data_IF_555451368047
#
_entry.id   IF_555451368047
#
_cell.length_a   1.000
_cell.length_b   1.000
_cell.length_c   1.000
_cell.angle_alpha   90.00
_cell.angle_beta   90.00
_cell.angle_gamma   90.00
#
_symmetry.space_group_name_H-M   'P 1'
#
loop_
_entity.id
_entity.type
_entity.pdbx_description
1 polymer ?
#
# COMPACT_ATOMS: atom_id res chain seq x y z
N UNK A 1 4.30 9.82 4.87
CA UNK A 1 3.56 10.09 5.85
C UNK A 1 2.32 11.42 6.13
N UNK A 2 2.93 12.58 5.67
CA UNK A 2 2.07 13.28 5.67
C UNK A 2 1.14 14.24 4.39
N UNK A 3 2.33 14.35 3.23
CA UNK A 3 1.49 14.49 2.12
C UNK A 3 0.78 13.60 1.40
N UNK A 4 0.70 12.37 1.63
CA UNK A 4 -0.72 11.57 1.01
C UNK A 4 -1.88 11.82 1.38
N UNK A 5 -1.64 12.17 2.90
CA UNK A 5 -3.07 12.58 3.58
C UNK A 5 -3.50 14.01 3.17
N UNK A 6 -2.62 15.01 3.28
CA UNK A 6 -2.58 16.33 3.02
C UNK A 6 -3.26 15.98 1.05
N UNK A 7 -2.86 15.40 0.49
CA UNK A 7 -3.13 15.60 -1.12
C UNK A 7 -4.74 15.15 -1.12
N UNK A 8 -5.06 14.00 -0.17
CA UNK A 8 -6.39 13.63 -0.04
C UNK A 8 -7.02 13.76 0.58
N UNK A 9 -7.00 14.81 1.09
CA UNK A 9 -7.88 15.63 2.17
C UNK A 9 -8.13 17.01 0.73
N UNK A 10 -7.08 17.69 0.50
CA UNK A 10 -6.90 18.37 -0.81
C UNK A 10 -8.16 18.01 -2.27
N UNK A 11 -8.06 16.66 -2.55
CA UNK A 11 -8.83 16.42 -3.46
C UNK A 11 -10.38 15.78 -3.51
N UNK A 12 -10.46 15.86 -1.97
CA UNK A 12 -11.86 15.61 -1.26
C UNK A 12 -12.64 17.11 -1.62
N UNK A 13 -11.52 18.47 -0.81
CA UNK A 13 -12.27 19.19 -0.69
C UNK A 13 -12.58 19.73 -2.41
N UNK A 14 -12.10 19.63 -2.92
CA UNK A 14 -11.94 19.90 -4.62
C UNK A 14 -13.29 19.68 -5.49
N UNK A 15 -13.10 18.43 -5.17
CA UNK A 15 -14.46 17.69 -5.64
C UNK A 15 -16.03 18.04 -4.62
N UNK A 16 -15.84 18.58 -3.39
CA UNK A 16 -16.93 19.06 -3.03
C UNK A 16 -16.92 20.29 -3.54
N UNK A 17 -16.21 20.99 -3.74
CA UNK A 17 -16.48 22.34 -4.01
C UNK A 17 -16.37 22.88 -5.92
N UNK A 18 -16.14 21.91 -6.80
CA UNK A 18 -16.74 21.24 -7.72
C UNK A 18 -17.97 21.68 -8.13
N UNK A 19 -18.94 20.67 -7.12
CA UNK A 19 -19.97 20.47 -6.99
C UNK A 19 -20.69 21.08 -6.70
N UNK A 20 -20.85 22.12 -5.68
CA UNK A 20 -21.11 23.18 -4.66
C UNK A 20 -21.58 24.30 -6.06
N UNK A 21 -20.50 24.63 -6.56
CA UNK A 21 -20.67 25.57 -7.97
C UNK A 21 -21.46 24.99 -9.28
N UNK A 22 -21.55 23.43 -9.50
CA UNK A 22 -22.37 23.01 -10.43
C UNK A 22 -23.70 23.14 -9.74
N UNK A 23 -24.24 23.22 -8.50
CA UNK A 23 -25.09 23.16 -7.94
C UNK A 23 -25.95 24.57 -8.15
N UNK A 24 -25.12 25.25 -7.91
CA UNK A 24 -25.60 26.94 -7.79
C UNK A 24 -25.64 27.44 -9.58
N UNK A 25 -25.27 27.09 -9.79
CA UNK A 25 -25.56 27.13 -12.01
C UNK A 25 -27.00 26.41 -12.25
N UNK A 26 -27.36 25.22 -11.76
CA UNK A 26 -28.24 24.26 -11.20
C UNK A 26 -29.48 24.84 -10.57
N UNK A 27 -30.00 25.31 -9.25
CA UNK A 27 -30.30 26.19 -9.01
C UNK A 27 -31.68 27.27 -9.34
N UNK A 28 -30.52 28.13 -10.12
CA UNK A 28 -31.17 29.24 -11.03
C UNK A 28 -32.02 28.63 -12.26
N UNK A 29 -31.82 27.59 -12.58
CA UNK A 29 -32.59 26.80 -13.76
C UNK A 29 -33.58 26.04 -13.40
N UNK A 30 -33.88 25.43 -12.06
CA UNK A 30 -34.83 24.90 -11.76
C UNK A 30 -36.05 25.20 -10.26
N UNK A 31 -36.56 25.99 -10.75
CA UNK A 31 -38.11 26.55 -10.23
C UNK A 31 -39.51 25.68 -10.52
N UNK A 32 -39.51 25.07 -11.35
CA UNK A 32 -40.08 24.35 -11.31
C UNK A 32 -40.33 23.19 -11.49
N UNK A 33 -40.13 21.77 -10.35
CA UNK A 33 -40.33 21.02 -10.32
C UNK A 33 -39.63 20.15 -8.83
N UNK A 34 -40.67 19.88 -8.01
CA UNK A 34 -40.17 19.19 -6.25
C UNK A 34 -39.67 17.61 -6.91
N UNK A 35 -38.93 17.12 -5.68
CA UNK A 35 -38.65 15.80 -5.42
C UNK A 35 -37.83 15.73 -4.20
N UNK A 36 -38.10 15.18 -3.52
CA UNK A 36 -37.42 15.36 -1.87
C UNK A 36 -36.93 13.79 -1.63
N UNK A 37 -35.99 13.55 -2.66
CA UNK A 37 -34.93 12.27 -2.56
C UNK A 37 -33.42 12.41 -3.16
N UNK A 38 -33.03 13.33 -1.98
CA UNK A 38 -31.44 13.75 -2.36
C UNK A 38 -30.94 13.49 -0.93
N UNK A 39 -31.42 12.51 -0.45
CA UNK A 39 -30.71 12.04 1.02
C UNK A 39 -29.84 10.50 0.72
N UNK A 40 -28.77 10.74 0.87
CA UNK A 40 -27.60 9.32 1.18
C UNK A 40 -27.30 9.17 0.13
N UNK A 41 -25.85 9.56 -0.14
CA UNK A 41 -24.35 9.10 0.16
C UNK A 41 -23.14 9.83 -0.09
N UNK A 42 -22.92 10.07 1.06
CA UNK A 42 -21.78 11.14 0.79
C UNK A 42 -20.51 10.37 0.70
N UNK A 43 -20.02 10.57 -0.44
CA UNK A 43 -19.11 9.46 -1.43
C UNK A 43 -17.97 9.97 -0.50
N UNK A 44 -17.43 11.21 0.16
CA UNK A 44 -15.89 11.47 0.69
C UNK A 44 -15.71 10.27 1.10
N UNK A 45 -16.91 9.24 2.16
CA UNK A 45 -15.95 8.20 3.27
C UNK A 45 -15.51 7.16 2.04
N UNK A 46 -16.14 6.86 1.07
CA UNK A 46 -15.53 5.92 -0.16
C UNK A 46 -14.08 6.35 -0.31
N UNK A 47 -13.78 7.71 -1.38
CA UNK A 47 -12.82 8.11 -1.10
C UNK A 47 -11.27 7.96 -0.04
N UNK A 48 -11.25 8.28 1.11
CA UNK A 48 -11.04 8.15 2.16
C UNK A 48 -10.77 6.52 2.81
N UNK A 49 -11.69 5.61 2.65
CA UNK A 49 -11.57 4.54 2.29
C UNK A 49 -10.67 3.96 1.89
N UNK A 50 -11.04 4.10 0.15
CA UNK A 50 -9.52 3.44 -0.72
C UNK A 50 -8.60 3.98 -0.68
N UNK A 51 -8.31 5.03 0.07
CA UNK A 51 -6.57 5.51 0.97
C UNK A 51 -5.82 4.75 1.82
N UNK A 52 -7.22 4.58 2.83
CA UNK A 52 -6.89 3.96 4.00
C UNK A 52 -6.72 2.77 3.79
N UNK A 53 -7.59 2.16 2.52
CA UNK A 53 -7.24 0.91 2.63
C UNK A 53 -6.32 0.37 1.26
N UNK A 54 -5.64 0.86 0.81
CA UNK A 54 -4.72 0.98 -0.01
C UNK A 54 -3.26 1.27 0.82
N UNK A 55 -2.87 2.13 2.08
CA UNK A 55 -2.31 2.05 3.30
C UNK A 55 -2.24 1.25 4.04
N UNK A 56 -3.36 0.11 4.39
CA UNK A 56 -3.13 -1.20 4.70
C UNK A 56 -3.03 -2.41 4.47
N UNK A 57 -3.21 -2.07 3.21
CA UNK A 57 -2.82 -2.92 2.29
C UNK A 57 -1.17 -2.94 1.81
N UNK A 58 -0.48 -1.79 1.77
CA UNK A 58 0.83 -1.56 1.63
C UNK A 58 1.47 -2.40 3.11
N UNK A 59 1.05 -2.15 4.27
CA UNK A 59 1.48 -2.12 5.36
C UNK A 59 1.81 -3.86 5.71
N UNK A 60 0.11 -4.07 5.05
CA UNK A 60 -0.15 -5.64 4.95
C UNK A 60 1.18 -6.40 4.28
N UNK A 61 1.51 -5.55 3.09
CA UNK A 61 2.27 -6.52 2.55
C UNK A 61 3.69 -6.36 2.83
N UNK A 62 4.28 -5.23 3.60
CA UNK A 62 5.58 -5.33 3.86
C UNK A 62 5.32 -6.22 5.22
N UNK A 63 4.31 -6.44 6.34
CA UNK A 63 4.35 -7.07 7.37
C UNK A 63 4.86 -8.81 6.97
N UNK A 64 4.12 -8.90 5.49
CA UNK A 64 3.82 -10.18 4.98
C UNK A 64 5.01 -10.45 4.48
N UNK A 65 6.08 -9.66 3.84
CA UNK A 65 7.14 -9.89 3.08
C UNK A 65 8.16 -10.25 4.72
N UNK A 66 8.21 -9.55 5.55
CA UNK A 66 9.04 -9.49 7.14
C UNK A 66 8.66 -10.71 7.29
N UNK A 67 7.68 -11.24 7.60
CA UNK A 67 7.16 -12.82 7.93
C UNK A 67 7.44 -13.40 7.41
N UNK A 68 7.94 -13.96 6.15
CA UNK A 68 7.96 -14.69 5.09
C UNK A 68 9.72 -14.87 5.18
N UNK A 69 10.41 -14.09 5.42
CA UNK A 69 11.79 -13.77 5.94
C UNK A 69 11.92 -14.67 7.41
N UNK A 70 11.70 -14.28 8.15
CA UNK A 70 11.09 -14.41 9.29
C UNK A 70 11.18 -16.39 9.48
N UNK A 71 9.82 -16.61 8.34
CA UNK A 71 9.71 -18.09 8.38
C UNK A 71 10.99 -18.82 7.97
N UNK A 72 11.24 -18.69 6.47
CA UNK A 72 12.57 -19.09 5.70
C UNK A 72 13.72 -19.15 7.24
N UNK A 73 14.12 -18.10 7.36
CA UNK A 73 14.70 -18.33 8.83
C UNK A 73 14.94 -19.09 9.59
N UNK A 74 13.57 -19.11 10.70
CA UNK A 74 13.03 -20.22 11.24
C UNK A 74 13.22 -21.45 10.70
N UNK A 75 12.82 -21.21 9.42
CA UNK A 75 13.03 -23.41 8.69
C UNK A 75 13.83 -23.25 8.44
N UNK A 76 15.16 -23.15 7.96
CA UNK A 76 16.40 -23.14 7.92
C UNK A 76 17.11 -23.41 9.19
N UNK A 77 16.95 -22.77 10.18
CA UNK A 77 17.61 -23.19 11.51
C UNK A 77 16.57 -24.46 11.91
N UNK A 78 15.88 -24.60 11.80
CA UNK A 78 15.45 -25.80 12.16
C UNK A 78 16.43 -27.11 11.54
N UNK A 79 16.19 -27.05 10.10
CA UNK A 79 16.45 -28.30 9.36
C UNK A 79 18.29 -28.77 9.65
N UNK A 80 18.40 -27.17 9.44
CA UNK A 80 20.13 -26.83 10.13
C UNK A 80 20.76 -27.91 11.32
N UNK A 81 19.72 -28.01 12.14
CA UNK A 81 19.61 -28.45 13.68
C UNK A 81 19.18 -29.70 13.25
N UNK A 82 18.85 -30.42 12.52
CA UNK A 82 19.20 -31.88 11.86
C UNK A 82 17.30 -32.52 12.27
N UNK A 83 16.71 -31.30 12.23
CA UNK A 83 15.01 -31.69 12.06
C UNK A 83 14.39 -32.51 10.93
N UNK A 84 13.70 -33.10 11.54
CA UNK A 84 12.85 -33.47 9.71
C UNK A 84 11.73 -32.67 9.21
N UNK A 85 11.53 -32.65 8.29
CA UNK A 85 10.90 -31.68 7.35
C UNK A 85 9.40 -31.00 8.13
N UNK A 86 8.78 -32.44 8.29
CA UNK A 86 7.58 -32.15 9.01
C UNK A 86 7.53 -31.26 10.51
N UNK A 87 8.55 -31.73 10.87
CA UNK A 87 8.78 -30.83 12.70
C UNK A 87 9.05 -29.83 12.90
N UNK A 88 10.49 -29.34 11.43
CA UNK A 88 10.58 -28.06 10.88
C UNK A 88 10.04 -27.32 10.81
N UNK A 89 9.24 -27.63 9.63
CA UNK A 89 7.71 -26.74 9.13
C UNK A 89 6.61 -26.25 10.10
N UNK A 90 6.67 -27.07 11.47
CA UNK A 90 5.80 -27.02 12.39
C UNK A 90 6.23 -25.70 13.30
N UNK A 91 7.48 -26.43 13.95
CA UNK A 91 8.12 -25.01 14.35
C UNK A 91 8.56 -23.29 13.63
N UNK A 92 8.65 -23.58 12.63
CA UNK A 92 8.62 -22.24 11.76
C UNK A 92 7.39 -21.86 11.80
N UNK A 93 6.47 -22.78 11.66
CA UNK A 93 5.29 -22.10 11.71
C UNK A 93 4.65 -21.15 13.39
N UNK A 94 4.77 -21.86 14.22
CA UNK A 94 4.67 -21.57 15.56
C UNK A 94 5.96 -20.67 15.65
N UNK A 95 6.77 -20.40 15.24
CA UNK A 95 7.42 -18.70 15.48
C UNK A 95 6.92 -18.18 15.01
N UNK A 96 6.50 -18.08 13.50
CA UNK A 96 5.68 -17.08 12.86
C UNK A 96 4.10 -17.19 12.42
N UNK A 97 3.24 -17.26 13.45
CA UNK A 97 1.47 -17.80 13.65
C UNK A 97 1.20 -16.68 11.91
N UNK A 98 -0.14 -17.47 11.13
CA UNK A 98 -0.44 -16.74 10.45
C UNK A 98 -0.17 -16.75 9.01
N UNK A 99 1.37 -16.85 8.89
CA UNK A 99 1.73 -17.19 7.74
C UNK A 99 1.53 -18.86 6.35
N UNK A 100 2.01 -19.46 7.16
CA UNK A 100 1.80 -20.74 6.60
C UNK A 100 1.36 -22.07 8.04
N UNK A 101 0.33 -21.52 8.85
CA UNK A 101 -0.54 -22.57 9.44
C UNK A 101 -0.97 -24.03 8.99
N UNK A 102 -1.01 -23.58 7.65
CA UNK A 102 -2.15 -24.89 6.92
C UNK A 102 -0.77 -25.44 6.40
N UNK A 103 -0.07 -24.82 5.71
CA UNK A 103 1.36 -26.04 5.48
C UNK A 103 1.80 -26.69 6.66
N UNK A 104 1.74 -26.29 7.90
CA UNK A 104 2.75 -27.18 9.27
C UNK A 104 0.91 -28.06 9.51
N UNK A 105 -0.01 -27.91 9.15
CA UNK A 105 -1.24 -28.96 9.62
C UNK A 105 -0.99 -30.11 8.68
N UNK A 106 -1.07 -29.72 7.23
CA UNK A 106 -0.77 -30.64 5.85
C UNK A 106 0.23 -31.33 6.47
N UNK A 107 1.41 -31.11 7.00
CA UNK A 107 2.74 -31.66 7.61
C UNK A 107 2.33 -32.76 7.81
N UNK A 108 1.49 -32.40 9.10
CA UNK A 108 1.20 -33.49 10.23
C UNK A 108 0.22 -34.76 9.84
N UNK A 109 -0.08 -34.05 8.94
CA UNK A 109 -0.78 -35.26 8.04
C UNK A 109 -0.75 -36.15 7.28
N UNK A 110 0.92 -35.61 6.78
CA UNK A 110 1.47 -36.58 5.79
C UNK A 110 0.99 -36.17 4.52
N UNK A 111 0.24 -35.18 4.13
CA UNK A 111 -0.15 -34.46 3.12
C UNK A 111 0.65 -33.71 1.90
N UNK A 112 0.50 -33.00 1.27
CA UNK A 112 0.94 -32.37 0.30
C UNK A 112 1.66 -31.07 0.22
N UNK A 113 2.42 -30.71 1.73
CA UNK A 113 3.00 -29.71 2.00
C UNK A 113 3.42 -28.41 0.84
N UNK A 114 3.65 -28.86 -0.20
CA UNK A 114 4.02 -27.90 -1.36
C UNK A 114 2.68 -27.00 -1.73
N UNK A 115 1.64 -27.93 -1.94
CA UNK A 115 0.50 -27.32 -2.59
C UNK A 115 -0.27 -26.08 -1.37
N UNK A 116 0.15 -26.60 0.22
CA UNK A 116 -0.79 -26.00 0.82
C UNK A 116 0.39 -24.50 1.16
N UNK A 117 1.37 -24.55 1.01
CA UNK A 117 2.59 -23.50 0.46
C UNK A 117 2.13 -22.81 -0.65
N UNK A 118 2.15 -23.20 -1.70
CA UNK A 118 1.27 -22.30 -2.86
C UNK A 118 -0.21 -21.42 -2.34
N UNK A 119 -1.14 -22.64 -1.94
CA UNK A 119 -2.03 -21.97 -1.85
C UNK A 119 -2.15 -20.41 -0.69
N UNK A 120 -0.90 -21.00 0.70
CA UNK A 120 -0.77 -19.93 1.50
C UNK A 120 -0.25 -18.76 0.56
N UNK A 121 0.91 -18.84 -0.22
CA UNK A 121 1.07 -17.67 -0.92
C UNK A 121 0.57 -16.84 -2.00
N UNK A 122 -1.18 -17.80 -2.25
CA UNK A 122 -2.07 -16.81 -3.26
C UNK A 122 -3.09 -15.90 -1.79
N UNK A 123 -3.16 -16.65 -0.94
CA UNK A 123 -3.81 -15.81 -0.40
C UNK A 123 -3.32 -14.93 0.59
N UNK A 124 -1.98 -15.13 0.94
CA UNK A 124 -1.29 -13.58 1.92
C UNK A 124 -0.44 -12.82 0.40
N UNK A 125 -0.81 -13.48 -0.83
CA UNK A 125 0.00 -12.38 -1.71
C UNK A 125 1.71 -12.65 -1.82
N UNK A 126 2.36 -13.21 -1.31
CA UNK A 126 3.39 -13.35 -0.67
C UNK A 126 4.34 -14.45 -1.98
N UNK A 127 5.11 -13.52 -2.87
CA UNK A 127 5.95 -14.60 -3.97
C UNK A 127 6.67 -15.26 -3.17
N UNK A 128 7.38 -15.03 -2.25
CA UNK A 128 8.44 -15.85 -1.39
C UNK A 128 7.96 -17.09 -0.77
N UNK A 129 6.74 -17.45 -0.61
CA UNK A 129 6.25 -18.77 -0.09
C UNK A 129 5.90 -19.63 -1.14
N UNK A 130 5.63 -18.87 -2.48
CA UNK A 130 5.51 -20.27 -3.64
C UNK A 130 6.84 -20.79 -3.74
N UNK A 131 7.95 -19.67 -3.67
CA UNK A 131 9.69 -19.91 -4.09
C UNK A 131 9.85 -21.17 -3.08
N UNK A 132 9.22 -20.98 -1.58
CA UNK A 132 9.33 -21.89 -0.21
C UNK A 132 8.96 -23.55 -1.07
N UNK A 133 7.57 -23.25 -1.94
CA UNK A 133 6.96 -24.69 -2.34
C UNK A 133 7.50 -25.00 -3.22
N UNK A 134 8.15 -24.21 -4.16
CA UNK A 134 9.12 -25.35 -5.20
C UNK A 134 10.16 -25.44 -4.88
N UNK A 135 10.83 -24.96 -3.87
CA UNK A 135 12.71 -25.50 -3.29
C UNK A 135 11.72 -26.90 -2.44
N UNK A 136 10.58 -26.78 -1.83
CA UNK A 136 10.32 -27.87 -0.94
C UNK A 136 9.95 -29.26 -2.09
N UNK A 137 9.24 -28.80 -2.88
CA UNK A 137 8.85 -30.31 -3.55
C UNK A 137 10.10 -30.59 -4.51
N UNK A 138 11.04 -30.11 -4.84
CA UNK A 138 12.49 -30.31 -5.14
C UNK A 138 13.23 -31.28 -4.36
N UNK A 139 13.12 -30.63 -3.35
CA UNK A 139 14.43 -31.14 -1.91
C UNK A 139 13.50 -32.46 -1.21
N UNK A 140 12.27 -32.48 -1.27
CA UNK A 140 11.76 -34.17 -0.42
C UNK A 140 12.45 -35.19 -1.19
N UNK A 141 12.86 -34.82 -2.54
CA UNK A 141 13.88 -36.35 -3.30
C UNK A 141 15.04 -36.42 -2.96
N UNK A 142 15.66 -34.76 -2.16
CA UNK A 142 17.18 -34.95 -2.30
C UNK A 142 17.89 -34.70 -0.92
N UNK A 143 16.81 -34.73 0.29
CA UNK A 143 17.58 -34.69 1.35
C UNK A 143 18.51 -33.48 1.67
N UNK A 144 19.24 -33.07 0.70
CA UNK A 144 20.30 -31.87 1.67
C UNK A 144 19.97 -30.64 1.01
N UNK A 145 19.35 -30.72 0.32
CA UNK A 145 19.03 -28.95 -0.41
C UNK A 145 17.52 -27.92 0.04
N UNK A 146 17.53 -28.44 0.91
CA UNK A 146 15.95 -27.47 1.65
C UNK A 146 16.38 -26.32 2.29
N UNK A 147 17.23 -26.56 3.01
CA UNK A 147 18.11 -25.36 4.24
C UNK A 147 18.57 -24.69 3.28
N UNK A 148 19.41 -24.90 2.52
CA UNK A 148 20.02 -23.84 1.64
C UNK A 148 19.35 -22.88 0.57
N UNK A 149 18.46 -23.99 0.15
CA UNK A 149 17.08 -23.37 -0.80
C UNK A 149 16.44 -22.17 0.15
N UNK A 150 15.60 -22.48 1.18
CA UNK A 150 15.54 -21.50 2.51
C UNK A 150 16.21 -20.62 2.80
N UNK A 151 17.35 -20.66 2.78
CA UNK A 151 18.59 -19.40 3.17
C UNK A 151 18.44 -18.69 2.23
N UNK A 152 18.92 -19.36 0.76
CA UNK A 152 18.86 -18.41 -0.25
C UNK A 152 17.71 -17.48 -0.69
N UNK A 153 16.45 -18.31 -0.50
CA UNK A 153 15.34 -17.55 -0.49
C UNK A 153 15.18 -16.33 0.43
N UNK A 154 15.65 -16.88 1.79
CA UNK A 154 15.45 -15.29 3.31
C UNK A 154 17.24 -14.39 2.38
N UNK A 155 17.73 -14.45 1.86
CA UNK A 155 19.02 -13.67 1.65
C UNK A 155 18.49 -12.84 0.60
N UNK A 156 17.95 -13.53 -0.46
CA UNK A 156 17.65 -12.76 -1.54
C UNK A 156 16.01 -11.64 -1.51
N UNK A 157 15.57 -12.03 -0.17
CA UNK A 157 14.49 -11.23 0.21
C UNK A 157 15.02 -10.07 1.34
N UNK A 158 15.89 -10.16 2.00
CA UNK A 158 16.81 -9.50 2.76
C UNK A 158 17.80 -8.46 1.97
N UNK A 159 18.05 -8.34 0.89
CA UNK A 159 18.60 -8.20 -0.49
C UNK A 159 17.61 -6.95 -1.41
N UNK A 160 16.51 -7.45 -1.44
CA UNK A 160 15.71 -6.63 -2.29
C UNK A 160 14.77 -5.47 -1.20
N UNK A 161 15.40 -6.20 -0.04
CA UNK A 161 14.18 -5.18 1.09
C UNK A 161 15.80 -3.99 1.22
N UNK A 162 16.53 -4.11 1.08
CA UNK A 162 17.99 -3.40 1.66
C UNK A 162 18.34 -2.73 0.39
N UNK A 163 17.93 -2.79 -0.61
CA UNK A 163 17.91 -2.57 -2.03
C UNK A 163 16.77 -1.05 -1.76
N UNK A 164 15.70 -1.27 -1.84
CA UNK A 164 14.64 -0.45 -1.52
C UNK A 164 14.89 0.19 -0.33
N UNK A 165 15.09 -0.11 0.79
CA UNK A 165 15.94 1.36 1.22
C UNK A 165 16.81 2.12 0.83
N UNK A 166 17.98 1.83 0.66
CA UNK A 166 18.51 2.33 -0.65
C UNK A 166 17.90 3.61 -1.12
N UNK A 167 17.41 2.18 -2.24
CA UNK A 167 16.47 3.95 -3.19
C UNK A 167 15.40 4.61 -2.45
N UNK A 168 14.98 4.50 -1.18
CA UNK A 168 14.18 4.95 -0.53
C UNK A 168 14.85 6.60 0.15
N UNK A 169 16.44 6.00 0.66
CA UNK A 169 17.33 7.07 0.86
C UNK A 169 17.62 8.11 -0.03
N UNK A 170 17.89 7.60 -1.46
CA UNK A 170 18.14 8.23 -2.47
C UNK A 170 17.31 9.05 -2.83
N UNK A 171 16.18 8.91 -2.36
CA UNK A 171 15.20 9.38 -2.93
C UNK A 171 14.41 10.39 -1.66
N UNK A 172 15.05 10.19 -0.64
CA UNK A 172 14.55 11.31 1.00
C UNK A 172 14.78 12.47 0.37
N UNK A 173 15.71 13.25 -0.72
CA UNK A 173 15.99 15.11 -0.37
C UNK A 173 15.09 15.24 -1.76
N UNK A 174 14.85 13.87 -3.04
CA UNK A 174 13.80 14.29 -3.57
C UNK A 174 12.49 14.76 -2.84
N UNK A 175 12.37 13.86 -1.96
CA UNK A 175 10.95 14.15 -1.32
C UNK A 175 11.47 15.21 -0.37
N UNK A 176 12.17 15.22 0.06
CA UNK A 176 12.30 16.49 0.97
C UNK A 176 11.93 17.98 0.42
N UNK A 177 12.43 17.59 -0.62
CA UNK A 177 11.83 19.18 -1.43
C UNK A 177 10.53 19.71 -2.08
N UNK A 178 10.54 18.06 -2.39
CA UNK A 178 9.09 17.93 -2.48
C UNK A 178 7.92 18.35 -1.51
N UNK A 179 8.35 17.72 -0.65
CA UNK A 179 7.47 17.93 1.03
C UNK A 179 7.57 19.94 1.29
N UNK A 180 9.03 20.58 0.48
CA UNK A 180 8.85 22.18 0.68
C UNK A 180 8.16 22.68 0.04
N UNK A 181 7.97 22.58 -1.21
CA UNK A 181 7.23 22.97 -1.95
C UNK A 181 5.94 22.80 -2.18
N UNK A 182 5.13 21.62 -1.37
CA UNK A 182 3.62 21.20 -1.08
C UNK A 182 3.09 22.11 0.27
N UNK A 183 4.32 22.09 1.23
CA UNK A 183 3.76 23.12 2.66
C UNK A 183 3.56 24.42 2.20
N UNK A 184 4.67 24.59 0.65
CA UNK A 184 4.36 26.30 0.98
C UNK A 184 3.13 26.79 0.50
N UNK A 185 1.61 26.24 0.12
CA UNK A 185 0.78 26.98 -0.37
C UNK A 185 -0.18 26.83 1.14
N UNK A 186 0.13 26.18 2.25
CA UNK A 186 -0.35 26.27 3.17
C UNK A 186 0.14 27.45 4.01
N UNK A 187 1.75 27.50 4.09
CA UNK A 187 2.02 28.97 4.95
C UNK A 187 1.71 29.82 3.99
N UNK A 188 1.34 29.63 2.64
CA UNK A 188 1.07 31.48 2.12
C UNK A 188 -0.76 31.91 2.26
N UNK A 189 -1.58 30.81 2.41
CA UNK A 189 -2.96 30.76 3.01
C UNK A 189 -2.72 31.19 4.54
N UNK A 190 -2.01 30.55 5.44
CA UNK A 190 -1.80 31.02 6.72
C UNK A 190 -1.11 32.59 6.66
N UNK A 191 -0.16 32.66 6.24
CA UNK A 191 0.19 34.31 5.74
C UNK A 191 -1.25 35.40 5.46
N UNK A 192 -1.40 34.86 4.66
CA UNK A 192 -3.07 35.56 4.32
C UNK A 192 -3.64 36.04 4.88
N UNK A 193 -3.99 34.98 5.41
CA UNK A 193 -5.04 35.16 6.57
C UNK A 193 -4.49 35.80 7.65
N UNK A 194 -3.60 36.08 8.20
CA UNK A 194 -2.62 37.07 9.13
C UNK A 194 -2.74 38.39 8.78
N UNK A 195 -3.20 38.52 7.55
CA UNK A 195 -2.95 40.14 7.05
C UNK A 195 -4.55 40.58 7.04
N UNK A 196 -5.22 39.60 7.36
CA UNK A 196 -6.83 40.21 7.47
C UNK A 196 -7.44 40.43 5.74
N UNK A 197 -6.49 39.69 4.95
CA UNK A 197 -7.01 38.86 3.70
C UNK A 197 -8.42 37.82 3.95
N UNK A 198 -9.93 37.64 3.68
CA UNK A 198 -10.37 36.25 4.12
C UNK A 198 -10.20 35.37 2.87
N UNK A 199 -8.80 34.74 2.54
CA UNK A 199 -8.73 34.00 1.71
C UNK A 199 -10.04 32.52 1.50
N UNK A 200 -9.89 31.98 2.56
CA UNK A 200 -10.76 30.91 2.98
C UNK A 200 -12.26 31.23 2.27
N UNK A 201 -12.87 32.44 2.50
CA UNK A 201 -14.27 33.06 2.11
C UNK A 201 -13.58 33.39 0.53
N UNK A 202 -12.86 33.99 0.16
CA UNK A 202 -12.32 34.13 -1.69
C UNK A 202 -12.19 32.97 -2.50
N UNK A 203 -11.82 31.51 -2.00
CA UNK A 203 -11.38 30.32 -2.15
C UNK A 203 -12.74 29.21 -2.30
N UNK A 204 -12.99 29.61 -1.12
CA UNK A 204 -14.77 28.18 -1.25
C UNK A 204 -15.94 29.21 -1.90
N UNK A 205 -16.13 30.47 -1.60
CA UNK A 205 -17.58 31.31 -2.31
C UNK A 205 -17.15 31.77 -3.63
N UNK A 206 -15.84 32.15 -4.47
CA UNK A 206 -16.12 32.20 -5.33
C UNK A 206 -15.36 31.64 -6.57
N UNK A 207 -16.01 31.41 -8.29
CA UNK A 207 -15.88 30.43 -8.81
C UNK A 207 -14.14 30.61 -9.16
N UNK A 208 -13.74 31.74 -9.20
CA UNK A 208 -11.90 31.94 -9.69
C UNK A 208 -11.05 30.98 -8.49
N UNK A 209 -11.64 30.59 -7.33
CA UNK A 209 -11.30 30.27 -6.41
C UNK A 209 -11.01 28.69 -6.49
N UNK A 210 -12.71 28.29 -6.83
CA UNK A 210 -12.95 26.72 -6.88
C UNK A 210 -12.02 26.27 -8.29
N UNK A 211 -11.71 27.04 -9.59
CA UNK A 211 -11.48 26.74 -10.68
C UNK A 211 -9.72 26.50 -10.23
N UNK A 212 -9.20 27.46 -9.64
CA UNK A 212 -7.87 26.99 -8.72
C UNK A 212 -7.52 25.83 -7.51
N UNK A 213 -8.55 25.82 -7.21
CA UNK A 213 -8.59 24.18 -6.05
C UNK A 213 -8.78 23.32 -7.11
N UNK A 214 -9.79 23.11 -7.98
CA UNK A 214 -9.58 21.97 -9.12
C UNK A 214 -8.53 21.51 -9.76
N UNK A 215 -7.80 22.93 -10.00
CA UNK A 215 -6.36 22.50 -11.45
C UNK A 215 -5.09 22.11 -10.07
N UNK A 216 -5.09 22.90 -8.57
CA UNK A 216 -4.38 22.05 -7.76
C UNK A 216 -4.57 20.39 -7.86
N UNK A 217 -5.50 20.11 -7.64
CA UNK A 217 -6.10 18.86 -6.85
C UNK A 217 -5.56 18.01 -8.33
N UNK A 218 -6.31 18.47 -9.35
CA UNK A 218 -5.47 17.67 -10.58
C UNK A 218 -4.61 17.13 -10.90
N UNK A 219 -3.58 18.56 -10.42
CA UNK A 219 -2.35 18.36 -11.03
C UNK A 219 -1.73 17.42 -9.94
N UNK A 220 -1.69 17.83 -8.35
CA UNK A 220 -1.32 16.64 -7.62
C UNK A 220 -1.93 15.08 -7.68
N UNK A 221 -3.21 14.95 -8.60
CA UNK A 221 -3.64 13.58 -8.88
C UNK A 221 -2.98 13.16 -10.29
N UNK A 222 -2.77 13.67 -10.63
CA UNK A 222 -1.66 13.70 -12.30
C UNK A 222 -0.22 13.57 -11.45
N UNK A 223 0.30 14.00 -10.57
CA UNK A 223 1.61 13.74 -9.83
C UNK A 223 1.44 11.99 -9.15
N UNK A 224 0.78 11.83 -8.62
CA UNK A 224 0.50 10.46 -8.03
C UNK A 224 0.37 9.06 -9.13
N UNK A 225 -0.66 9.81 -10.34
CA UNK A 225 -0.74 8.92 -10.96
C UNK A 225 0.76 8.71 -11.95
N UNK A 226 1.27 9.82 -12.19
CA UNK A 226 2.87 9.46 -13.13
C UNK A 226 4.17 8.77 -12.25
N UNK A 227 3.89 9.03 -10.89
CA UNK A 227 4.71 8.36 -10.21
C UNK A 227 4.44 6.90 -9.76
N UNK A 228 3.05 6.76 -9.80
CA UNK A 228 2.58 5.56 -9.72
C UNK A 228 2.71 4.60 -10.99
N UNK A 229 2.60 5.02 -12.34
CA UNK A 229 2.73 4.89 -13.52
C UNK A 229 4.56 3.90 -13.42
N UNK A 230 5.67 5.45 -12.82
CA UNK A 230 6.87 4.92 -13.51
C UNK A 230 7.72 4.10 -12.71
N UNK A 231 6.64 4.26 -10.97
CA UNK A 231 7.14 2.63 -10.36
C UNK A 231 7.08 1.13 -10.65
N UNK A 232 5.36 1.15 -11.91
CA UNK A 232 4.79 0.28 -12.08
C UNK A 232 6.01 -0.38 -13.39
N UNK A 233 6.53 0.63 -14.31
CA UNK A 233 7.30 0.46 -15.43
C UNK A 233 8.19 -0.19 -14.83
N UNK A 234 9.10 -0.02 -13.89
CA UNK A 234 10.28 -0.59 -13.69
C UNK A 234 9.87 -1.61 -13.11
N UNK A 235 8.94 -2.05 -12.26
CA UNK A 235 8.73 -3.55 -11.51
C UNK A 235 8.52 -4.78 -12.96
N UNK A 236 8.36 -4.45 -13.75
CA UNK A 236 7.97 -5.51 -15.12
C UNK A 236 9.38 -5.51 -16.02
N UNK A 237 10.01 -4.92 -15.27
CA UNK A 237 11.95 -5.14 -16.25
C UNK A 237 12.67 -6.06 -15.35
N UNK A 238 12.52 -6.57 -14.41
CA UNK A 238 13.20 -7.72 -13.33
C UNK A 238 12.01 -8.51 -13.13
#
# INVERSE_FOLDING_TARGET
MSLLVAAALAAAAAAVAVRSAGGALAVRGVHLAGDPVARRQAPGARQVQSIVSRWQHRRRVVARRAATVEFCTALAAELRAGAMPSDSIQRAATAVPGVCDEAARVARLGGDVSAALVAASVRNGSGGLARVAAVWSVSQHAGAGLADGCERIADWLRDDEALRREVGAQLAGARASARLLAVLPVLGILLGSSMGADPLHVLLRTPYGLVCLALGAALASLGLWWTERLARSVEKRV
#
